data_IF_872002703215
#
_entry.id   IF_872002703215
#
_cell.length_a   1.000
_cell.length_b   1.000
_cell.length_c   1.000
_cell.angle_alpha   90.00
_cell.angle_beta   90.00
_cell.angle_gamma   90.00
#
_symmetry.space_group_name_H-M   'P 1'
#
loop_
_entity.id
_entity.type
_entity.pdbx_description
1 polymer ?
#
# COMPACT_ATOMS: atom_id res chain seq x y z
N UNK A 1 57.93 3.32 -14.14
CA UNK A 1 57.08 3.30 -14.47
C UNK A 1 56.41 2.54 -13.80
N UNK A 2 56.54 1.63 -13.26
CA UNK A 2 55.66 -0.05 -12.41
C UNK A 2 55.18 0.97 -11.54
N UNK A 3 55.90 2.12 -10.30
CA UNK A 3 55.67 2.47 -9.05
C UNK A 3 54.13 3.24 -9.20
N UNK A 4 53.62 3.95 -10.26
CA UNK A 4 52.86 5.01 -10.72
C UNK A 4 51.60 3.95 -11.00
N UNK A 5 51.77 2.86 -11.70
CA UNK A 5 50.92 1.82 -11.82
C UNK A 5 50.40 1.41 -11.32
N UNK A 6 50.96 1.07 -10.03
CA UNK A 6 50.78 0.13 -8.73
C UNK A 6 49.72 1.02 -7.82
N UNK A 7 50.16 2.27 -8.03
CA UNK A 7 49.25 3.13 -7.02
C UNK A 7 47.91 4.17 -8.11
N UNK A 8 48.07 3.19 -8.77
CA UNK A 8 46.55 3.93 -10.11
C UNK A 8 45.92 2.68 -9.84
N UNK A 9 45.97 1.66 -9.51
CA UNK A 9 45.31 -0.09 -9.71
C UNK A 9 45.06 0.00 -8.23
N UNK A 10 45.90 0.60 -6.84
CA UNK A 10 44.90 0.58 -5.27
C UNK A 10 44.42 1.75 -5.65
N UNK A 11 44.00 2.86 -6.23
CA UNK A 11 43.69 3.92 -5.82
C UNK A 11 42.22 3.49 -6.82
N UNK A 12 41.77 2.99 -7.39
CA UNK A 12 40.47 2.36 -8.46
C UNK A 12 40.22 1.46 -7.54
N UNK A 13 40.92 0.27 -6.58
CA UNK A 13 40.57 -0.94 -5.96
C UNK A 13 39.26 0.18 -5.10
N UNK A 14 39.86 1.12 -4.27
CA UNK A 14 39.16 1.84 -3.15
C UNK A 14 38.08 2.17 -3.81
N UNK A 15 37.83 2.68 -4.37
CA UNK A 15 36.23 3.25 -5.05
C UNK A 15 35.23 2.48 -5.44
N UNK A 16 35.86 0.92 -5.78
CA UNK A 16 34.35 0.00 -5.91
C UNK A 16 34.43 -0.22 -4.64
N UNK A 17 34.87 -0.44 -3.75
CA UNK A 17 34.63 -0.43 -2.13
C UNK A 17 33.30 -0.28 -1.77
N UNK A 18 33.49 1.20 -1.93
CA UNK A 18 32.53 2.24 -1.46
C UNK A 18 30.80 1.94 -1.92
N UNK A 19 30.18 0.83 -3.10
CA UNK A 19 29.00 1.03 -3.29
C UNK A 19 28.19 -0.74 -2.50
N UNK A 20 29.29 -1.47 -1.40
CA UNK A 20 28.69 -3.11 -1.02
C UNK A 20 28.05 -2.48 0.00
N UNK A 21 27.85 -1.90 0.53
CA UNK A 21 27.52 -1.40 2.23
C UNK A 21 25.78 -1.15 2.14
N UNK A 22 25.31 -0.31 1.35
CA UNK A 22 23.72 0.02 1.22
C UNK A 22 23.01 -1.10 1.05
N UNK A 23 22.62 -2.03 2.35
CA UNK A 23 21.45 -2.87 2.45
C UNK A 23 20.19 -2.00 2.89
N UNK A 24 19.19 -1.42 1.88
CA UNK A 24 18.28 -0.97 2.38
C UNK A 24 17.41 -2.03 3.93
N UNK A 25 17.12 -1.86 4.74
CA UNK A 25 16.48 -2.29 5.90
C UNK A 25 15.38 -2.86 5.53
N UNK A 26 15.04 -4.11 5.28
CA UNK A 26 13.48 -4.83 4.44
C UNK A 26 12.66 -4.72 5.21
N UNK A 27 11.08 -4.25 4.97
CA UNK A 27 9.91 -4.44 5.77
C UNK A 27 10.03 -5.64 6.64
N UNK A 28 10.13 -4.93 8.00
CA UNK A 28 9.52 -6.43 8.85
C UNK A 28 7.92 -7.17 8.54
N UNK A 29 8.24 -8.07 7.81
CA UNK A 29 6.70 -8.94 7.50
C UNK A 29 6.82 -10.12 8.65
N UNK A 30 7.21 -9.96 9.85
CA UNK A 30 7.06 -11.23 10.72
C UNK A 30 5.87 -11.11 11.22
N UNK A 31 5.27 -9.85 11.49
CA UNK A 31 3.35 -9.65 12.03
C UNK A 31 2.60 -10.80 10.65
N UNK A 32 2.72 -10.00 9.77
CA UNK A 32 2.12 -10.93 8.52
C UNK A 32 2.24 -12.38 8.27
N UNK A 33 3.14 -13.24 8.60
CA UNK A 33 3.81 -14.02 8.49
C UNK A 33 3.59 -14.76 9.53
N UNK A 34 3.24 -14.19 10.95
CA UNK A 34 2.39 -14.78 11.75
C UNK A 34 1.28 -14.75 11.65
N UNK A 35 0.46 -13.82 11.33
CA UNK A 35 -1.05 -14.26 11.47
C UNK A 35 -1.50 -15.15 9.73
N UNK A 36 -0.67 -15.05 9.09
CA UNK A 36 -1.37 -15.91 7.53
C UNK A 36 -2.30 -15.78 7.04
N UNK A 37 -2.71 -14.36 7.24
CA UNK A 37 -4.34 -14.21 6.32
C UNK A 37 -4.84 -14.83 5.15
N UNK A 38 -5.50 -15.35 4.75
CA UNK A 38 -6.18 -16.12 3.52
C UNK A 38 -6.67 -14.92 3.15
N UNK A 39 -7.92 -14.20 3.73
CA UNK A 39 -8.69 -13.51 2.97
C UNK A 39 -8.37 -11.91 3.44
N UNK A 40 -8.35 -10.57 2.24
CA UNK A 40 -8.69 -9.36 2.81
C UNK A 40 -9.60 -8.86 2.31
N UNK A 41 -10.54 -8.36 3.25
CA UNK A 41 -11.41 -7.49 2.83
C UNK A 41 -10.87 -5.94 2.93
N UNK A 42 -10.77 -5.31 1.24
CA UNK A 42 -10.56 -3.93 1.03
C UNK A 42 -12.00 -3.47 0.66
N UNK A 43 -11.67 -1.85 2.15
CA UNK A 43 -12.86 -1.45 2.06
C UNK A 43 -12.38 -0.04 1.30
N UNK A 44 -13.41 0.60 0.93
CA UNK A 44 -13.35 2.19 0.53
C UNK A 44 -12.01 2.98 0.79
N UNK A 45 -11.72 3.55 0.05
CA UNK A 45 -10.62 4.77 0.92
C UNK A 45 -10.91 5.82 0.93
N UNK A 46 -9.96 6.38 2.11
CA UNK A 46 -10.34 7.83 2.15
C UNK A 46 -9.44 8.89 1.51
N UNK A 47 -9.81 9.94 0.59
CA UNK A 47 -8.99 10.83 -0.09
C UNK A 47 -8.66 12.32 0.81
N UNK A 48 -7.45 12.90 0.51
CA UNK A 48 -7.32 14.15 0.56
C UNK A 48 -7.14 15.17 -0.79
N UNK A 49 -7.40 14.17 -1.87
CA UNK A 49 -7.91 14.73 -3.30
C UNK A 49 -9.36 15.14 -3.86
N UNK A 50 -9.76 16.20 -4.09
CA UNK A 50 -10.83 16.80 -4.96
C UNK A 50 -11.19 15.92 -5.85
N UNK A 51 -10.50 15.14 -6.69
CA UNK A 51 -10.71 13.92 -8.01
C UNK A 51 -11.62 13.35 -6.91
N UNK A 52 -13.42 13.38 -7.03
CA UNK A 52 -14.27 12.60 -6.80
C UNK A 52 -13.74 10.65 -7.17
N UNK A 53 -13.02 10.70 -8.52
CA UNK A 53 -12.88 9.24 -9.10
C UNK A 53 -11.61 8.62 -8.28
N UNK A 54 -10.55 9.76 -7.04
CA UNK A 54 -9.50 9.14 -6.28
C UNK A 54 -9.92 8.05 -5.39
N UNK A 55 -11.03 7.70 -4.62
CA UNK A 55 -11.10 6.83 -3.61
C UNK A 55 -11.65 5.61 -4.79
N UNK A 56 -12.08 5.67 -5.87
CA UNK A 56 -13.02 4.31 -6.64
C UNK A 56 -11.83 3.89 -7.56
N UNK A 57 -10.97 4.64 -7.93
CA UNK A 57 -9.79 4.29 -9.15
C UNK A 57 -8.79 3.78 -7.93
N UNK A 58 -8.08 4.10 -7.00
CA UNK A 58 -7.61 3.62 -6.34
C UNK A 58 -8.16 2.06 -5.70
N UNK A 59 -9.18 2.22 -4.63
CA UNK A 59 -9.70 0.77 -4.46
C UNK A 59 -10.05 -0.75 -6.37
N UNK A 60 -10.46 0.07 -7.04
CA UNK A 60 -9.93 -1.04 -8.03
C UNK A 60 -8.71 -1.67 -8.68
N UNK A 61 -7.94 -0.60 -8.58
CA UNK A 61 -6.09 -0.88 -8.77
C UNK A 61 -5.66 -1.78 -7.49
N UNK A 62 -5.78 -1.40 -6.25
CA UNK A 62 -5.27 -2.08 -5.09
C UNK A 62 -5.92 -3.32 -4.61
N UNK A 63 -7.20 -4.11 -5.38
CA UNK A 63 -7.52 -5.28 -5.32
C UNK A 63 -6.79 -6.59 -6.12
N UNK A 64 -6.49 -6.15 -7.36
CA UNK A 64 -5.34 -6.68 -8.41
C UNK A 64 -4.51 -7.61 -8.10
N UNK A 65 -3.65 -6.56 -7.29
CA UNK A 65 -1.96 -7.19 -6.88
C UNK A 65 -1.99 -8.26 -5.40
N UNK A 66 -3.24 -7.97 -4.71
CA UNK A 66 -3.52 -8.90 -3.81
C UNK A 66 -3.95 -10.21 -3.95
N UNK A 67 -4.77 -10.10 -5.22
CA UNK A 67 -5.68 -11.48 -5.85
C UNK A 67 -4.52 -11.95 -6.28
N UNK A 68 -3.64 -11.73 -6.98
CA UNK A 68 -2.00 -12.21 -7.81
C UNK A 68 -1.27 -13.11 -7.09
N UNK A 69 -1.29 -12.13 -5.57
CA UNK A 69 -0.51 -13.16 -4.64
C UNK A 69 -1.00 -14.21 -3.76
N UNK A 70 -2.71 -14.46 -4.14
CA UNK A 70 -3.00 -15.74 -3.78
C UNK A 70 -3.81 -15.11 -2.39
N UNK A 71 -4.28 -14.14 -1.95
CA UNK A 71 -5.26 -14.15 -1.29
C UNK A 71 -6.69 -14.05 -2.00
N UNK A 72 -7.57 -14.38 -0.98
CA UNK A 72 -9.24 -14.34 -1.25
C UNK A 72 -9.20 -12.33 -0.81
N UNK A 73 -9.59 -11.88 -2.29
CA UNK A 73 -10.51 -10.63 -1.84
C UNK A 73 -11.85 -10.41 -2.17
N UNK A 74 -12.60 -10.02 -1.22
CA UNK A 74 -13.94 -9.89 -1.16
C UNK A 74 -14.25 -8.89 -2.20
N UNK A 75 -15.39 -9.40 -3.28
CA UNK A 75 -15.70 -8.40 -4.55
C UNK A 75 -16.54 -7.08 -4.25
N UNK A 76 -15.76 -6.22 -4.37
CA UNK A 76 -16.07 -5.02 -4.22
C UNK A 76 -17.55 -4.11 -4.51
N UNK A 77 -18.12 -4.70 -5.39
CA UNK A 77 -19.65 -4.25 -4.89
C UNK A 77 -20.00 -4.51 -4.30
N UNK A 78 -19.98 -5.81 -3.56
CA UNK A 78 -20.33 -7.08 -2.56
C UNK A 78 -20.37 -5.94 -1.56
N UNK A 79 -19.25 -5.83 -1.05
CA UNK A 79 -18.52 -4.76 0.43
C UNK A 79 -19.10 -3.85 0.11
N UNK A 80 -19.27 -2.99 -1.08
CA UNK A 80 -20.03 -1.21 -1.34
C UNK A 80 -21.30 -1.74 -0.51
N UNK A 81 -22.12 -3.11 -0.96
CA UNK A 81 -23.71 -2.80 -1.00
C UNK A 81 -23.86 -2.86 0.49
N UNK A 82 -23.11 -4.25 1.14
CA UNK A 82 -23.16 -4.69 2.21
C UNK A 82 -23.13 -3.72 3.23
N UNK A 83 -22.02 -2.47 3.04
CA UNK A 83 -21.74 -1.08 3.69
C UNK A 83 -22.64 -0.20 3.72
N UNK A 84 -23.54 0.25 2.70
CA UNK A 84 -24.65 1.06 2.07
C UNK A 84 -26.11 0.63 3.08
N UNK A 85 -26.05 -0.98 3.08
CA UNK A 85 -27.21 -1.85 3.60
C UNK A 85 -27.22 -0.85 5.13
N UNK A 86 -26.47 -0.90 5.44
CA UNK A 86 -26.00 -0.80 6.92
C UNK A 86 -25.71 0.73 7.22
N UNK A 87 -25.71 1.82 6.13
CA UNK A 87 -26.08 3.26 6.27
C UNK A 87 -24.61 3.45 6.40
N UNK A 88 -23.57 3.34 5.87
CA UNK A 88 -22.35 3.62 5.55
C UNK A 88 -21.99 3.63 4.17
N UNK A 89 -21.75 4.76 3.75
CA UNK A 89 -21.50 5.64 1.94
C UNK A 89 -20.31 5.70 2.10
N UNK A 90 -19.65 6.42 2.83
CA UNK A 90 -18.26 6.84 2.07
C UNK A 90 -17.25 6.72 3.36
N UNK A 91 -15.92 6.65 3.01
CA UNK A 91 -14.78 6.04 3.11
C UNK A 91 -14.46 6.22 4.65
N UNK A 92 -14.96 7.62 5.54
CA UNK A 92 -14.35 8.00 6.65
C UNK A 92 -15.25 6.91 7.14
N UNK A 93 -16.47 7.19 7.22
CA UNK A 93 -17.60 6.36 8.58
C UNK A 93 -17.16 4.93 8.08
N UNK A 94 -17.10 4.18 7.10
CA UNK A 94 -16.54 3.30 6.90
C UNK A 94 -15.31 2.64 7.58
N UNK A 95 -14.41 3.39 7.04
CA UNK A 95 -12.99 3.04 7.91
C UNK A 95 -12.98 3.44 9.15
N UNK A 96 -13.87 4.31 9.98
CA UNK A 96 -14.31 3.37 11.53
C UNK A 96 -14.76 2.86 12.21
N UNK A 97 -15.49 1.84 10.89
CA UNK A 97 -16.36 0.78 11.75
C UNK A 97 -15.29 -0.12 12.51
N UNK A 98 -16.20 -0.59 13.83
CA UNK A 98 -15.08 -1.37 14.94
C UNK A 98 -14.80 -2.52 13.41
N UNK A 99 -13.56 -3.63 14.17
CA UNK A 99 -12.58 -4.28 13.17
C UNK A 99 -14.01 -5.72 14.18
N UNK A 100 -14.03 -5.55 14.96
CA UNK A 100 -15.47 -7.24 15.23
C UNK A 100 -16.25 -6.91 14.49
N UNK A 101 -17.24 -6.12 14.36
CA UNK A 101 -17.90 -5.64 13.38
C UNK A 101 -17.84 -6.16 11.45
N UNK A 102 -16.87 -5.90 11.34
CA UNK A 102 -16.21 -6.13 10.08
C UNK A 102 -16.23 -7.98 9.75
N UNK A 103 -15.24 -8.14 11.06
CA UNK A 103 -14.95 -9.27 11.37
C UNK A 103 -16.70 -10.78 11.00
N UNK A 104 -17.30 -9.95 12.14
CA UNK A 104 -18.58 -10.91 11.95
C UNK A 104 -19.45 -10.40 10.71
N UNK A 105 -19.60 -9.61 9.78
CA UNK A 105 -20.60 -9.08 8.63
C UNK A 105 -19.38 -10.37 7.59
N UNK A 106 -18.15 -10.06 7.36
CA UNK A 106 -17.50 -10.16 6.08
C UNK A 106 -17.21 -11.75 6.68
N UNK A 107 -16.33 -12.15 7.72
CA UNK A 107 -15.83 -13.45 7.90
C UNK A 107 -14.12 -13.17 7.73
N UNK A 108 -13.46 -11.90 7.32
CA UNK A 108 -12.23 -11.74 6.67
C UNK A 108 -11.65 -12.04 7.52
N UNK A 109 -10.19 -11.86 7.11
CA UNK A 109 -9.44 -12.38 8.08
C UNK A 109 -8.43 -10.86 8.41
N UNK A 110 -8.04 -9.89 7.51
CA UNK A 110 -8.06 -8.75 7.54
C UNK A 110 -8.22 -8.11 7.20
N UNK A 111 -8.39 -6.35 6.98
CA UNK A 111 -9.04 -5.73 6.27
C UNK A 111 -7.54 -4.31 5.94
N UNK A 112 -7.83 -4.58 4.88
CA UNK A 112 -6.84 -3.62 4.41
C UNK A 112 -7.28 -1.69 4.15
N UNK A 113 -7.10 -0.92 4.99
CA UNK A 113 -7.26 0.39 4.86
C UNK A 113 -6.26 1.40 3.77
N UNK A 114 -6.97 1.83 3.02
CA UNK A 114 -6.09 2.98 2.16
C UNK A 114 -6.46 4.78 2.13
N UNK A 115 -5.78 5.06 2.04
CA UNK A 115 -5.82 6.87 2.11
C UNK A 115 -4.92 7.45 0.83
N UNK A 116 -5.28 8.10 -0.08
CA UNK A 116 -5.11 8.48 -1.03
C UNK A 116 -4.65 9.72 -0.81
N UNK A 117 -3.35 10.36 -0.57
CA UNK A 117 -3.10 11.74 -0.01
C UNK A 117 -2.91 12.69 -1.56
N UNK A 118 -2.60 12.24 -2.83
CA UNK A 118 -2.50 12.64 -3.86
C UNK A 118 -2.77 12.39 -5.02
N UNK A 119 -4.19 12.50 -5.66
CA UNK A 119 -4.04 12.01 -7.11
C UNK A 119 -4.79 13.12 -8.20
N UNK A 120 -4.29 13.20 -9.47
CA UNK A 120 -4.55 14.04 -10.20
C UNK A 120 -3.22 14.64 -11.01
N UNK A 121 -3.91 15.55 -12.15
CA UNK A 121 -2.59 15.74 -13.01
C UNK A 121 -2.31 17.06 -12.57
N UNK A 122 -1.24 17.31 -12.27
CA UNK A 122 -0.31 18.94 -12.65
C UNK A 122 -0.11 19.49 -13.96
N UNK A 123 -0.43 20.43 -14.37
CA UNK A 123 -0.20 21.42 -15.51
C UNK A 123 1.01 22.02 -15.22
N UNK A 124 2.46 22.11 -15.82
CA UNK A 124 2.97 22.86 -16.41
C UNK A 124 3.06 23.41 -17.43
N UNK A 125 3.86 24.45 -17.95
CA UNK A 125 3.73 25.51 -19.34
C UNK A 125 4.29 24.32 -20.11
N UNK A 126 4.88 23.42 -20.03
CA UNK A 126 6.01 22.35 -20.70
C UNK A 126 5.71 20.95 -20.48
N UNK A 127 5.63 20.51 -19.06
CA UNK A 127 5.03 19.41 -19.06
C UNK A 127 3.52 18.88 -18.27
N UNK A 128 2.91 18.00 -18.16
CA UNK A 128 1.81 17.01 -17.72
C UNK A 128 2.29 16.06 -16.97
N UNK A 129 2.19 16.18 -15.03
CA UNK A 129 2.56 14.84 -14.45
C UNK A 129 1.08 14.75 -13.71
N UNK A 130 1.00 13.22 -13.75
CA UNK A 130 -0.15 12.56 -12.87
C UNK A 130 0.78 12.01 -11.96
N UNK A 131 0.45 12.63 -10.50
CA UNK A 131 0.84 11.81 -9.38
C UNK A 131 -0.51 11.60 -8.62
N UNK A 132 0.12 9.63 -7.90
CA UNK A 132 -0.68 9.45 -7.33
C UNK A 132 0.05 8.64 -6.15
N UNK A 133 -0.59 9.50 -4.96
CA UNK A 133 0.44 8.87 -3.82
C UNK A 133 -0.64 7.82 -2.61
N UNK A 134 -0.97 7.11 -2.32
CA UNK A 134 -1.53 6.49 -1.58
C UNK A 134 -0.74 5.66 -0.63
N UNK A 135 -1.13 5.80 0.77
CA UNK A 135 -0.84 5.04 1.98
C UNK A 135 -1.85 4.26 1.66
N UNK A 136 -1.38 2.58 2.49
CA UNK A 136 -2.06 1.39 2.93
C UNK A 136 -1.90 0.79 4.16
N UNK A 137 -2.27 0.22 5.16
CA UNK A 137 -2.44 -0.71 6.22
C UNK A 137 -3.32 -1.66 6.53
N UNK A 138 -2.64 -2.74 6.46
CA UNK A 138 -3.41 -4.13 6.65
C UNK A 138 -3.43 -3.99 7.76
N UNK A 139 -4.76 -4.59 8.80
CA UNK A 139 -5.02 -5.30 10.21
C UNK A 139 -5.60 -6.40 10.11
N UNK A 140 -4.96 -7.15 11.05
CA UNK A 140 -5.83 -8.42 11.71
C UNK A 140 -7.08 -8.27 12.39
N UNK A 141 -7.98 -8.45 11.53
CA UNK A 141 -9.56 -8.66 12.45
C UNK A 141 -9.82 -9.15 13.49
N UNK A 142 -8.81 -10.45 13.52
CA UNK A 142 -9.03 -11.26 14.61
C UNK A 142 -8.62 -10.63 16.18
N UNK A 143 -7.47 -9.39 16.16
CA UNK A 143 -7.15 -9.21 17.44
C UNK A 143 -6.75 -7.32 17.41
N UNK A 144 -6.72 -6.86 15.49
CA UNK A 144 -6.48 -5.42 15.51
C UNK A 144 -5.18 -5.04 15.26
N UNK A 145 -3.89 -6.39 15.41
CA UNK A 145 -3.10 -6.01 15.16
C UNK A 145 -2.43 -5.22 13.70
N UNK A 146 -1.67 -4.72 13.37
CA UNK A 146 -0.77 -3.45 11.92
C UNK A 146 -0.21 -5.09 11.39
N UNK A 147 -0.40 -5.36 10.18
CA UNK A 147 0.32 -6.73 10.18
C UNK A 147 1.48 -6.05 8.72
N UNK A 148 0.76 -4.78 7.92
CA UNK A 148 2.12 -4.23 7.21
C UNK A 148 1.39 -2.63 7.12
N UNK A 149 2.23 -2.01 6.87
CA UNK A 149 1.75 -0.79 6.90
C UNK A 149 3.08 0.09 5.43
N UNK A 150 2.50 0.77 4.30
CA UNK A 150 2.98 1.22 3.24
C UNK A 150 2.88 2.43 2.47
N UNK A 151 3.47 3.17 1.83
CA UNK A 151 3.09 4.09 1.06
C UNK A 151 3.71 4.18 -0.38
N UNK A 152 3.14 4.43 -1.13
CA UNK A 152 3.56 3.91 -2.80
C UNK A 152 3.43 5.36 -3.33
N UNK A 153 4.18 6.29 -4.12
CA UNK A 153 3.82 7.08 -5.00
C UNK A 153 4.06 6.64 -6.75
N UNK A 154 3.49 7.49 -7.48
CA UNK A 154 3.68 6.96 -8.94
C UNK A 154 3.89 8.54 -9.75
N UNK A 155 4.61 8.68 -10.58
CA UNK A 155 4.73 9.75 -11.35
C UNK A 155 4.41 9.52 -12.74
#
# INVERSE_FOLDING_TARGET
MMKSFALAVALSALVLAGCANYRPKGYDYSALKQSDPRSILVVMPTSDSTDIRAESSVLAQATVPLAERGYYVFPVALVDEMFRQNGLTNGHDIQQAPIRKLREIFGADAVMYLHVEEYGARYNVVSSVTTVTVKGKLVDLKNGRTLWEGRASSH
#
